data_IF_553424528279
#
_entry.id   IF_553424528279
#
_cell.length_a   1.000
_cell.length_b   1.000
_cell.length_c   1.000
_cell.angle_alpha   90.00
_cell.angle_beta   90.00
_cell.angle_gamma   90.00
#
_symmetry.space_group_name_H-M   'P 1'
#
loop_
_entity.id
_entity.type
_entity.pdbx_description
1 polymer ?
#
# COMPACT_ATOMS: atom_id res chain seq x y z
N UNK A 1 -40.47 -1.85 12.05
CA UNK A 1 -39.89 -1.43 13.16
C UNK A 1 -39.02 -0.42 12.82
N UNK A 2 -38.96 0.54 12.72
CA UNK A 2 -37.79 1.11 12.20
C UNK A 2 -37.05 1.81 13.34
N UNK A 3 -36.06 1.24 13.21
CA UNK A 3 -34.58 1.98 13.96
C UNK A 3 -33.72 3.11 14.00
N UNK A 4 -34.62 4.19 14.19
CA UNK A 4 -33.50 5.57 14.29
C UNK A 4 -32.20 5.33 15.50
N UNK A 5 -31.15 5.16 14.37
CA UNK A 5 -30.06 5.51 15.60
C UNK A 5 -29.10 6.72 15.10
N UNK A 6 -29.06 7.60 15.91
CA UNK A 6 -28.52 8.82 15.89
C UNK A 6 -26.88 8.72 16.41
N UNK A 7 -25.87 8.48 15.38
CA UNK A 7 -24.62 8.01 15.39
C UNK A 7 -23.66 9.32 15.39
N UNK A 8 -23.53 9.83 16.81
CA UNK A 8 -22.54 11.30 17.12
C UNK A 8 -21.23 10.67 16.58
N UNK A 9 -20.88 11.00 15.28
CA UNK A 9 -19.18 10.71 14.83
C UNK A 9 -18.62 12.38 14.69
N UNK A 10 -17.64 11.97 15.67
CA UNK A 10 -16.85 13.26 16.00
C UNK A 10 -15.99 13.76 15.03
N UNK A 11 -16.46 15.56 14.58
CA UNK A 11 -15.82 15.72 13.54
C UNK A 11 -14.61 16.40 14.21
N UNK A 12 -13.29 16.27 13.65
CA UNK A 12 -12.68 17.41 13.82
C UNK A 12 -12.20 18.66 13.37
N UNK A 13 -13.07 19.19 14.36
CA UNK A 13 -13.44 20.49 14.41
C UNK A 13 -14.92 21.24 15.17
N UNK A 14 -15.08 20.31 16.38
CA UNK A 14 -16.04 20.89 16.90
C UNK A 14 -17.36 21.51 16.15
N UNK A 15 -17.74 21.16 15.56
CA UNK A 15 -19.07 21.28 15.33
C UNK A 15 -20.04 19.71 14.57
N UNK A 16 -20.57 19.58 16.06
CA UNK A 16 -21.33 18.19 15.78
C UNK A 16 -22.27 18.47 14.27
N UNK A 17 -21.65 17.65 13.47
CA UNK A 17 -22.80 17.53 12.09
C UNK A 17 -23.54 16.26 12.85
N UNK A 18 -25.08 16.36 12.59
CA UNK A 18 -25.61 15.24 13.09
C UNK A 18 -26.17 14.79 10.82
N UNK A 19 -25.31 13.36 10.72
CA UNK A 19 -26.22 13.10 9.79
C UNK A 19 -26.99 11.93 9.87
N UNK A 20 -28.36 12.21 9.27
CA UNK A 20 -29.20 11.66 9.23
C UNK A 20 -29.36 10.46 8.03
N UNK A 21 -28.33 8.98 8.35
CA UNK A 21 -28.49 8.55 7.24
C UNK A 21 -29.55 7.30 7.51
N UNK A 22 -30.58 7.45 6.09
CA UNK A 22 -31.69 6.54 6.00
C UNK A 22 -31.30 5.09 5.76
N UNK A 23 -30.75 4.21 6.86
CA UNK A 23 -30.49 2.83 6.29
C UNK A 23 -31.45 2.23 6.36
N UNK A 24 -31.86 1.58 5.26
CA UNK A 24 -33.08 0.85 4.82
C UNK A 24 -32.78 -0.42 5.32
N UNK A 25 -31.95 -1.39 5.71
CA UNK A 25 -31.83 -2.68 6.62
C UNK A 25 -30.16 -2.77 7.50
N UNK A 26 -30.71 -4.02 8.12
CA UNK A 26 -29.48 -4.13 9.22
C UNK A 26 -28.34 -4.89 8.08
N UNK A 27 -28.68 -5.60 7.12
CA UNK A 27 -27.50 -5.64 6.62
C UNK A 27 -26.71 -4.37 5.61
N UNK A 28 -27.55 -3.45 5.58
CA UNK A 28 -26.52 -1.99 5.12
C UNK A 28 -25.91 -1.67 6.35
N UNK A 29 -26.57 -1.79 7.86
CA UNK A 29 -25.50 -0.76 8.46
C UNK A 29 -24.41 -2.20 9.29
N UNK A 30 -24.64 -3.44 8.76
CA UNK A 30 -23.04 -4.18 8.95
C UNK A 30 -22.35 -4.35 7.95
N UNK A 31 -22.81 -4.03 6.60
CA UNK A 31 -21.75 -3.54 5.72
C UNK A 31 -21.36 -2.75 5.26
N UNK A 32 -21.62 -1.36 6.19
CA UNK A 32 -21.29 -0.06 6.27
C UNK A 32 -20.10 -0.34 7.72
N UNK A 33 -20.56 -1.06 8.90
CA UNK A 33 -19.79 -0.99 9.48
C UNK A 33 -18.04 -2.44 9.28
N UNK A 34 -18.79 -3.09 8.34
CA UNK A 34 -17.78 -4.43 7.60
C UNK A 34 -16.74 -3.09 7.15
N UNK A 35 -17.40 -1.81 5.96
CA UNK A 35 -16.36 -1.18 5.36
C UNK A 35 -15.54 -0.22 5.93
N UNK A 36 -15.94 -0.27 7.82
CA UNK A 36 -15.04 0.40 8.82
C UNK A 36 -13.50 -0.30 9.18
N UNK A 37 -13.30 -0.93 8.86
CA UNK A 37 -11.96 -2.22 9.01
C UNK A 37 -10.66 -0.65 8.48
N UNK A 38 -10.64 0.03 9.37
CA UNK A 38 -9.34 1.11 9.20
C UNK A 38 -7.95 0.28 8.92
N UNK A 39 -7.83 0.25 7.42
CA UNK A 39 -6.52 -0.51 6.89
C UNK A 39 -5.45 0.16 7.42
N UNK A 40 -4.18 -0.03 7.62
CA UNK A 40 -3.02 0.43 7.73
C UNK A 40 -2.34 -0.45 6.43
N UNK A 41 -2.05 1.04 5.61
CA UNK A 41 -1.06 0.60 4.25
C UNK A 41 0.47 1.25 4.87
N UNK A 42 1.44 -0.15 4.65
CA UNK A 42 2.67 0.27 5.00
C UNK A 42 3.79 -0.21 3.74
N UNK A 43 4.12 1.30 3.43
CA UNK A 43 5.39 0.94 1.74
C UNK A 43 6.59 0.83 2.69
N UNK A 44 7.16 -0.33 2.61
CA UNK A 44 8.63 -0.44 3.10
C UNK A 44 9.72 -0.06 1.28
N UNK A 45 10.46 0.64 1.58
CA UNK A 45 11.53 1.00 0.16
C UNK A 45 12.99 0.96 0.43
N UNK A 46 13.68 0.65 -0.48
CA UNK A 46 15.36 0.55 -0.20
C UNK A 46 15.43 2.32 -0.56
N UNK A 47 16.46 3.17 0.17
CA UNK A 47 17.03 4.54 -0.45
C UNK A 47 16.24 5.65 -0.39
N UNK A 48 16.95 6.47 0.03
CA UNK A 48 16.12 8.03 0.28
C UNK A 48 15.85 8.92 -1.25
N UNK A 49 14.28 9.29 -1.12
CA UNK A 49 13.78 10.23 -2.67
C UNK A 49 15.23 11.48 -2.62
N UNK A 50 15.59 11.83 -3.36
CA UNK A 50 16.29 13.01 -3.62
C UNK A 50 15.61 13.76 -4.34
N UNK A 51 14.94 13.77 -5.21
CA UNK A 51 14.03 14.80 -6.07
C UNK A 51 13.23 15.25 -5.71
N UNK A 52 13.03 16.34 -5.95
CA UNK A 52 11.57 17.15 -5.22
C UNK A 52 10.36 16.64 -5.22
N UNK A 53 10.35 16.58 -7.03
CA UNK A 53 9.13 16.29 -7.40
C UNK A 53 8.22 14.55 -7.45
N UNK A 54 9.36 13.69 -7.10
CA UNK A 54 9.28 12.19 -6.48
C UNK A 54 8.48 12.41 -5.05
N UNK A 55 8.93 13.38 -4.26
CA UNK A 55 8.71 13.96 -2.37
C UNK A 55 7.42 14.54 -3.06
N UNK A 56 6.73 15.14 -3.26
CA UNK A 56 5.68 16.02 -3.92
C UNK A 56 4.31 15.13 -4.26
N UNK A 57 5.27 14.55 -5.42
CA UNK A 57 3.95 13.60 -5.81
C UNK A 57 3.42 12.33 -4.53
N UNK A 58 4.43 11.87 -4.23
CA UNK A 58 4.30 10.61 -2.97
C UNK A 58 3.52 11.64 -1.90
N UNK A 59 3.37 12.89 -1.29
CA UNK A 59 3.11 13.46 -0.05
C UNK A 59 1.97 13.81 -0.56
N UNK A 60 1.39 14.00 -1.92
CA UNK A 60 -0.22 14.33 -2.76
C UNK A 60 -0.99 13.22 -2.69
N UNK A 61 -0.48 11.87 -2.97
CA UNK A 61 -0.92 10.92 -2.86
C UNK A 61 -1.20 10.07 -1.67
N UNK A 62 -0.07 10.04 -0.35
CA UNK A 62 -0.57 9.94 0.78
C UNK A 62 -1.70 10.62 1.42
N UNK A 63 -1.39 11.78 1.02
CA UNK A 63 -2.59 12.86 1.88
C UNK A 63 -3.99 12.20 1.34
N UNK A 64 -4.15 11.73 -0.21
CA UNK A 64 -5.14 11.68 -0.44
C UNK A 64 -5.62 9.92 -0.27
N UNK A 65 -4.71 8.95 0.34
CA UNK A 65 -5.06 7.85 0.31
C UNK A 65 -5.48 8.07 2.27
N UNK A 66 -4.97 9.06 2.61
CA UNK A 66 -5.10 9.05 4.11
C UNK A 66 -6.88 9.34 4.71
N UNK A 67 -7.76 9.52 3.76
CA UNK A 67 -8.69 9.33 3.79
C UNK A 67 -9.77 7.69 4.02
N UNK A 68 -8.85 7.00 3.56
CA UNK A 68 -9.21 5.37 3.42
C UNK A 68 -8.65 4.99 4.24
N UNK A 69 -7.03 5.02 4.70
CA UNK A 69 -6.63 3.92 5.49
C UNK A 69 -5.14 4.50 6.51
N UNK A 70 -4.70 4.59 7.25
CA UNK A 70 -3.35 4.86 7.73
C UNK A 70 -1.83 4.68 6.86
N UNK A 71 -2.07 5.44 6.24
CA UNK A 71 -0.72 5.11 5.34
C UNK A 71 0.64 5.19 6.29
N UNK A 72 1.67 4.50 6.41
CA UNK A 72 3.26 4.70 6.40
C UNK A 72 4.33 4.46 5.48
N UNK A 73 4.92 5.35 5.15
CA UNK A 73 6.39 4.68 4.46
C UNK A 73 7.36 4.36 5.40
N UNK A 74 8.25 3.88 5.14
CA UNK A 74 9.27 3.60 5.63
C UNK A 74 10.74 3.41 4.71
N UNK A 75 11.06 4.19 5.05
CA UNK A 75 12.85 4.17 3.90
C UNK A 75 13.36 3.22 5.17
N UNK A 76 14.56 2.34 3.99
CA UNK A 76 15.84 1.35 4.92
C UNK A 76 17.01 2.57 4.16
N UNK A 77 18.37 2.27 4.61
CA UNK A 77 19.03 2.63 3.94
C UNK A 77 19.56 1.66 2.80
N UNK A 78 19.83 2.36 1.66
CA UNK A 78 20.59 2.01 0.25
C UNK A 78 22.20 1.44 0.73
N UNK A 79 22.50 0.26 0.28
CA UNK A 79 24.05 0.32 -0.01
C UNK A 79 24.41 0.93 -1.09
N UNK A 80 25.53 1.31 -1.05
CA UNK A 80 26.51 1.45 -2.00
C UNK A 80 26.84 0.63 -2.81
N UNK A 81 26.40 0.70 -4.31
CA UNK A 81 26.79 0.46 -5.62
C UNK A 81 27.92 0.51 -5.96
N UNK A 82 29.30 0.10 -5.82
CA UNK A 82 30.50 0.33 -6.72
C UNK A 82 30.04 0.26 -8.41
N UNK A 83 30.51 0.62 -9.26
CA UNK A 83 30.12 0.67 -11.03
C UNK A 83 30.76 -0.76 -11.28
N UNK A 84 31.70 -1.90 -10.67
CA UNK A 84 31.67 -2.73 -11.01
C UNK A 84 30.98 -3.77 -10.21
N UNK A 85 30.07 -4.31 -9.74
CA UNK A 85 29.94 -5.42 -9.51
C UNK A 85 30.61 -7.04 -9.96
N UNK A 86 30.78 -7.75 -9.18
CA UNK A 86 30.83 -9.21 -9.37
C UNK A 86 29.47 -9.75 -8.52
N UNK A 87 28.61 -11.06 -9.50
CA UNK A 87 27.25 -11.04 -9.09
C UNK A 87 27.39 -11.40 -7.52
N UNK A 88 28.32 -12.16 -6.81
CA UNK A 88 28.52 -12.52 -5.53
C UNK A 88 28.29 -10.81 -4.55
N UNK A 89 28.87 -9.73 -5.04
CA UNK A 89 29.09 -8.63 -4.29
C UNK A 89 27.48 -8.04 -4.51
N UNK A 90 26.62 -8.33 -5.67
CA UNK A 90 25.20 -7.77 -5.98
C UNK A 90 24.43 -8.53 -5.02
N UNK A 91 24.58 -10.05 -5.09
CA UNK A 91 24.19 -10.71 -3.97
C UNK A 91 24.23 -10.13 -2.62
N UNK A 92 24.75 -9.88 -1.90
CA UNK A 92 25.59 -9.69 -0.60
C UNK A 92 24.80 -8.25 -0.58
N UNK A 93 24.85 -6.79 -1.39
CA UNK A 93 23.74 -6.27 -1.08
C UNK A 93 22.50 -6.45 -1.17
N UNK A 94 21.98 -6.74 -2.16
CA UNK A 94 20.85 -7.19 -1.91
C UNK A 94 19.89 -8.34 -0.50
N UNK A 95 20.95 -9.02 0.04
CA UNK A 95 21.07 -9.12 1.52
C UNK A 95 21.38 -8.87 2.73
N UNK A 96 22.24 -7.33 2.61
CA UNK A 96 21.97 -6.32 3.76
C UNK A 96 21.00 -5.55 3.52
N UNK A 97 19.99 -5.47 2.28
CA UNK A 97 19.03 -4.38 2.41
C UNK A 97 17.94 -5.11 2.06
N UNK A 98 18.05 -6.22 2.10
CA UNK A 98 16.73 -7.44 2.24
C UNK A 98 16.77 -7.84 3.89
N UNK A 99 17.91 -7.63 4.64
CA UNK A 99 17.53 -8.19 6.34
C UNK A 99 16.77 -6.73 6.72
N UNK A 100 17.09 -5.48 6.08
CA UNK A 100 16.88 -4.44 6.62
C UNK A 100 15.26 -4.17 6.29
N UNK A 101 14.70 -4.32 5.31
CA UNK A 101 13.52 -4.55 4.79
C UNK A 101 12.48 -5.01 5.97
N UNK A 102 12.98 -6.72 6.11
CA UNK A 102 13.00 -7.49 6.49
C UNK A 102 12.55 -7.22 8.11
N UNK A 103 13.43 -6.83 8.97
CA UNK A 103 13.53 -5.71 10.38
C UNK A 103 11.91 -4.84 10.55
N UNK A 104 11.83 -4.10 9.33
CA UNK A 104 10.47 -3.07 8.97
C UNK A 104 9.46 -3.78 9.01
N UNK A 105 9.13 -5.64 8.78
CA UNK A 105 8.18 -5.90 8.42
C UNK A 105 7.34 -7.10 9.73
N UNK A 106 5.86 -7.06 9.74
CA UNK A 106 5.43 -7.83 11.03
C UNK A 106 5.25 -9.12 10.68
N UNK A 107 5.03 -10.27 11.40
CA UNK A 107 4.80 -11.40 10.92
C UNK A 107 3.13 -11.87 10.23
N UNK A 108 2.51 -10.77 10.64
CA UNK A 108 0.96 -10.65 10.69
C UNK A 108 0.72 -9.92 9.70
N UNK A 109 1.16 -9.14 9.00
CA UNK A 109 1.11 -8.14 7.62
C UNK A 109 1.34 -9.18 6.28
N UNK A 110 -0.07 -8.61 5.93
CA UNK A 110 0.14 -9.50 4.30
C UNK A 110 1.24 -8.57 2.92
N UNK A 111 2.39 -9.25 2.38
CA UNK A 111 3.14 -8.71 2.45
C UNK A 111 3.43 -8.81 0.58
N UNK A 112 2.75 -7.59 -0.11
CA UNK A 112 3.48 -7.48 -1.68
C UNK A 112 4.40 -7.07 -1.71
N UNK A 113 5.55 -8.28 -2.51
CA UNK A 113 6.90 -7.68 -2.91
C UNK A 113 7.11 -7.60 -4.39
N UNK A 114 7.24 -5.85 -4.79
CA UNK A 114 7.40 -5.52 -5.88
C UNK A 114 8.42 -5.98 -7.14
N UNK A 115 8.37 -6.78 -7.82
CA UNK A 115 9.27 -7.79 -9.20
C UNK A 115 8.90 -7.85 -10.19
N UNK A 116 9.40 -7.82 -11.36
CA UNK A 116 9.55 -7.67 -12.59
C UNK A 116 8.69 -8.87 -13.07
N UNK A 117 9.21 -9.99 -12.56
CA UNK A 117 8.53 -11.71 -12.96
C UNK A 117 7.48 -11.27 -11.77
N UNK A 118 6.86 -11.00 -11.59
CA UNK A 118 5.71 -11.03 -10.31
C UNK A 118 3.91 -10.98 -11.26
N UNK A 119 3.18 -11.17 -10.74
CA UNK A 119 1.99 -11.56 -11.35
C UNK A 119 1.38 -10.14 -11.63
N UNK A 120 1.21 -9.37 -12.79
CA UNK A 120 1.03 -8.72 -13.45
C UNK A 120 -0.91 -8.63 -13.17
N UNK A 121 -1.53 -7.12 -12.83
CA UNK A 121 -2.91 -7.00 -12.68
C UNK A 121 -3.81 -5.57 -13.55
N UNK A 122 -4.91 -5.75 -13.92
CA UNK A 122 -5.43 -4.77 -14.12
C UNK A 122 -5.47 -4.01 -12.55
N UNK A 123 -5.76 -2.52 -12.38
CA UNK A 123 -6.18 -2.32 -11.48
C UNK A 123 -7.55 -2.70 -10.89
N UNK A 124 -8.72 -3.25 -11.69
CA UNK A 124 -9.80 -3.64 -11.01
C UNK A 124 -9.61 -4.51 -10.52
N UNK A 125 -8.88 -5.91 -11.13
CA UNK A 125 -8.30 -6.85 -10.13
C UNK A 125 -6.93 -6.54 -8.86
N UNK A 126 -6.35 -5.87 -8.85
CA UNK A 126 -5.61 -5.25 -7.52
C UNK A 126 -6.83 -4.60 -6.46
N UNK A 127 -7.88 -3.45 -7.24
CA UNK A 127 -8.29 -3.09 -6.05
C UNK A 127 -9.37 -4.53 -5.53
N UNK A 128 -9.86 -5.32 -6.15
CA UNK A 128 -10.63 -6.45 -5.89
C UNK A 128 -9.86 -7.19 -4.83
N UNK A 129 -8.23 -7.29 -4.63
CA UNK A 129 -7.54 -8.08 -4.01
C UNK A 129 -7.45 -7.54 -2.63
N UNK A 130 -7.35 -6.45 -2.55
CA UNK A 130 -7.52 -5.40 -1.34
C UNK A 130 -8.45 -5.72 -0.94
N UNK A 131 -9.96 -5.40 -1.47
CA UNK A 131 -10.85 -5.78 -0.68
C UNK A 131 -11.26 -6.80 -0.09
N UNK A 132 -10.70 -8.03 -0.70
CA UNK A 132 -10.67 -9.02 -0.26
C UNK A 132 -9.85 -9.56 1.00
N UNK A 133 -8.57 -8.93 0.61
CA UNK A 133 -7.86 -9.11 1.97
C UNK A 133 -8.58 -8.13 2.78
N UNK A 134 -9.21 -6.75 3.17
CA UNK A 134 -9.57 -6.13 4.11
C UNK A 134 -11.06 -7.13 4.63
N UNK A 135 -12.18 -7.93 3.89
CA UNK A 135 -12.97 -8.82 4.29
C UNK A 135 -12.54 -10.14 4.55
N UNK A 136 -11.70 -10.67 4.54
CA UNK A 136 -10.70 -11.91 4.93
C UNK A 136 -9.91 -11.63 6.30
N UNK A 137 -9.84 -10.10 6.98
CA UNK A 137 -9.40 -9.76 8.68
C UNK A 137 -7.73 -9.21 8.16
N UNK A 138 -7.18 -8.91 7.03
CA UNK A 138 -6.03 -8.53 6.75
C UNK A 138 -5.83 -7.08 7.03
N UNK A 139 -5.81 -6.33 7.70
CA UNK A 139 -6.09 -5.18 7.79
C UNK A 139 -4.71 -4.42 7.56
N UNK A 140 -3.86 -4.92 7.98
CA UNK A 140 -1.94 -4.66 7.44
C UNK A 140 -1.54 -5.05 6.50
N UNK A 141 -1.34 -4.16 4.91
CA UNK A 141 -0.90 -4.23 4.19
C UNK A 141 0.54 -4.18 3.92
N UNK A 142 1.30 -4.34 3.69
CA UNK A 142 2.65 -3.95 3.26
C UNK A 142 3.32 -4.27 1.97
N UNK A 143 3.74 -3.01 1.34
CA UNK A 143 4.06 -3.45 0.43
C UNK A 143 5.52 -3.32 0.66
N UNK A 144 6.93 -3.87 -0.63
CA UNK A 144 8.03 -3.40 -0.63
C UNK A 144 8.52 -3.36 -2.00
N UNK A 145 9.12 -2.04 -2.03
CA UNK A 145 10.08 -1.84 -3.02
C UNK A 145 11.88 -2.12 -2.91
N UNK A 146 12.43 -2.92 -3.93
CA UNK A 146 13.69 -2.94 -3.42
C UNK A 146 14.83 -2.10 -4.17
N UNK A 147 15.92 -2.13 -3.48
CA UNK A 147 16.90 -1.05 -4.39
C UNK A 147 16.83 -1.31 -5.77
N UNK A 148 18.49 -0.82 -6.25
CA UNK A 148 18.98 -0.85 -7.58
C UNK A 148 18.84 -2.05 -8.60
N UNK A 149 18.82 -3.33 -7.67
CA UNK A 149 19.56 -4.47 -7.60
C UNK A 149 18.28 -5.51 -7.61
N UNK A 150 17.32 -4.99 -7.45
CA UNK A 150 15.79 -5.27 -6.43
C UNK A 150 16.04 -6.01 -4.94
N UNK A 151 15.39 -6.96 -4.70
CA UNK A 151 15.02 -7.84 -3.37
C UNK A 151 15.72 -9.47 -3.56
N UNK A 152 16.02 -9.50 -2.11
CA UNK A 152 16.67 -10.51 -1.49
C UNK A 152 15.75 -11.80 -2.17
N UNK A 153 16.43 -13.21 -2.06
CA UNK A 153 15.25 -13.91 -2.23
C UNK A 153 14.72 -14.23 -0.73
N UNK A 154 15.24 -14.20 0.52
CA UNK A 154 14.33 -13.98 2.02
C UNK A 154 13.45 -13.00 1.85
N UNK A 155 13.55 -11.66 1.31
CA UNK A 155 12.35 -10.59 0.87
C UNK A 155 11.65 -11.39 -0.08
N UNK A 156 11.65 -12.16 -1.03
CA UNK A 156 10.58 -12.62 -1.76
C UNK A 156 10.04 -13.45 -1.33
N UNK A 157 10.89 -14.77 -0.74
CA UNK A 157 10.23 -15.81 0.47
C UNK A 157 9.18 -15.63 1.64
N UNK A 158 9.72 -14.22 2.10
CA UNK A 158 8.36 -13.51 3.13
C UNK A 158 7.50 -12.83 2.09
N UNK A 159 7.31 -12.67 0.95
CA UNK A 159 6.60 -11.89 0.36
C UNK A 159 5.35 -12.97 0.25
N UNK A 160 4.23 -12.66 0.64
CA UNK A 160 2.61 -13.25 0.20
C UNK A 160 2.33 -13.10 -0.94
N UNK A 161 2.79 -12.29 -1.68
CA UNK A 161 2.24 -11.97 -2.84
C UNK A 161 3.84 -11.43 -3.99
N UNK A 162 3.89 -10.94 -4.82
CA UNK A 162 4.83 -10.76 -5.97
C UNK A 162 4.16 -10.02 -7.05
N UNK A 163 4.37 -8.59 -6.86
CA UNK A 163 2.94 -7.89 -8.03
C UNK A 163 4.51 -7.20 -8.66
N UNK A 164 4.11 -7.18 -10.15
CA UNK A 164 4.66 -6.49 -11.50
C UNK A 164 3.53 -5.73 -12.06
N UNK A 165 4.26 -4.32 -12.46
CA UNK A 165 3.99 -3.21 -12.58
C UNK A 165 4.21 -2.83 -14.34
N UNK A 166 4.63 -4.33 -15.30
CA UNK A 166 4.96 -4.49 -16.03
C UNK A 166 6.57 -4.93 -16.38
N UNK A 167 6.78 -5.16 -17.54
CA UNK A 167 7.91 -5.51 -18.83
C UNK A 167 8.56 -5.03 -18.15
N UNK A 168 9.20 -3.65 -18.32
CA UNK A 168 9.77 -2.29 -18.42
C UNK A 168 10.68 -2.61 -17.13
N UNK A 169 11.59 -2.08 -16.73
CA UNK A 169 12.49 -1.77 -15.49
C UNK A 169 12.16 -0.03 -15.04
N UNK A 170 11.47 0.28 -14.36
CA UNK A 170 11.12 1.56 -13.33
C UNK A 170 12.12 1.48 -12.61
N UNK A 171 13.03 2.68 -12.52
CA UNK A 171 13.51 2.93 -11.35
C UNK A 171 12.66 3.32 -10.18
N UNK A 172 13.61 2.51 -9.37
CA UNK A 172 12.82 2.38 -7.54
C UNK A 172 12.24 3.91 -6.95
N UNK A 173 12.32 4.30 -7.32
CA UNK A 173 12.14 5.96 -6.97
C UNK A 173 10.49 5.91 -7.80
N UNK A 174 10.84 5.95 -8.66
CA UNK A 174 9.44 6.38 -9.18
C UNK A 174 8.55 4.99 -9.53
N UNK A 175 8.92 4.18 -9.19
CA UNK A 175 7.81 2.72 -8.79
C UNK A 175 7.12 3.05 -7.31
N UNK A 176 7.88 3.85 -6.46
CA UNK A 176 6.95 4.39 -5.25
C UNK A 176 5.89 5.17 -5.67
N UNK A 177 6.35 5.54 -6.54
CA UNK A 177 4.97 7.14 -7.27
C UNK A 177 3.87 6.22 -7.64
N UNK A 178 3.62 5.60 -8.88
CA UNK A 178 3.28 4.48 -9.48
C UNK A 178 2.63 3.45 -8.19
N UNK A 179 3.38 2.95 -7.36
CA UNK A 179 2.68 2.17 -6.42
C UNK A 179 1.15 3.14 -5.44
N UNK A 180 2.06 4.05 -5.04
CA UNK A 180 1.24 5.00 -3.87
C UNK A 180 0.18 5.26 -4.35
N UNK A 181 0.26 5.82 -6.27
CA UNK A 181 -0.99 5.94 -6.95
C UNK A 181 -1.73 5.04 -7.19
N UNK A 182 -1.46 4.05 -7.67
CA UNK A 182 -2.11 2.79 -7.36
C UNK A 182 -2.93 2.28 -6.42
N UNK A 183 -2.27 2.25 -5.82
CA UNK A 183 -3.05 1.82 -4.26
C UNK A 183 -4.40 3.14 -3.98
N UNK A 184 -3.65 4.47 -4.49
CA UNK A 184 -4.61 5.52 -3.62
C UNK A 184 -6.50 4.67 -4.89
N UNK A 185 -6.06 4.77 -6.22
CA UNK A 185 -6.74 4.22 -7.36
C UNK A 185 -7.55 2.73 -7.07
N UNK A 186 -6.64 1.83 -6.47
CA UNK A 186 -7.45 0.75 -6.04
C UNK A 186 -8.82 1.04 -4.89
N UNK A 187 -8.40 1.87 -3.78
CA UNK A 187 -9.27 2.54 -2.96
C UNK A 187 -10.67 3.45 -3.54
N UNK A 188 -10.22 3.57 -4.70
CA UNK A 188 -11.21 4.74 -4.97
C UNK A 188 -11.88 3.94 -6.71
N UNK A 189 -11.51 2.94 -6.79
CA UNK A 189 -12.42 1.78 -7.93
C UNK A 189 -13.65 1.25 -6.13
N UNK A 190 -13.10 0.95 -5.08
CA UNK A 190 -13.71 0.68 -3.78
C UNK A 190 -14.53 1.33 -3.37
N UNK A 191 -14.38 1.99 -3.89
CA UNK A 191 -15.57 3.32 -3.58
C UNK A 191 -16.22 4.09 -4.04
N UNK A 192 -16.35 2.95 -5.51
CA UNK A 192 -17.10 3.48 -6.47
C UNK A 192 -17.09 4.40 -7.38
N UNK A 193 -15.75 5.61 -6.81
CA UNK A 193 -15.70 6.90 -7.57
C UNK A 193 -15.42 6.91 -9.29
N UNK A 194 -15.96 7.41 -9.61
CA UNK A 194 -15.55 7.50 -10.98
C UNK A 194 -14.12 8.26 -11.56
N UNK A 195 -13.25 7.94 -11.10
CA UNK A 195 -11.80 8.71 -10.91
C UNK A 195 -11.42 7.44 -12.02
N UNK A 196 -11.38 6.56 -11.69
CA UNK A 196 -11.46 5.16 -12.91
C UNK A 196 -12.16 5.58 -14.14
N UNK A 197 -11.05 5.55 -14.83
CA UNK A 197 -11.97 5.44 -16.86
C UNK A 197 -11.23 4.68 -17.42
#
# INVERSE_FOLDING_TARGET
>A
MDAYMTLVVPSVGGLMTVFFYFLVNVKDYLLFCSKLVCMNIKIVCVGKLKEKYFKDAIAEYKKRLSRFAKVSIVQVPDEKAPEKFSAAEDEKVKEIEGQRILSKIKDKEYVYVTAIKGKQRSSEEFAKEIQDLATYGHSDITFVIGGSLGTSDAVNKRGDDLISFGKLTMPHQLMRVVLIEQIYRAFMINSGSPYHK
#
